data_IF_675581723946
#
_entry.id   IF_675581723946
#
_cell.length_a   1.000
_cell.length_b   1.000
_cell.length_c   1.000
_cell.angle_alpha   90.00
_cell.angle_beta   90.00
_cell.angle_gamma   90.00
#
_symmetry.space_group_name_H-M   'P 1'
#
loop_
_entity.id
_entity.type
_entity.pdbx_description
1 polymer ?
#
# COMPACT_ATOMS: atom_id res chain seq x y z
N UNK A 1 -21.52 -0.53 -29.15
CA UNK A 1 -20.71 0.91 -27.79
C UNK A 1 -19.99 1.91 -28.67
N UNK A 2 -20.15 3.06 -27.73
CA UNK A 2 -19.32 4.34 -28.08
C UNK A 2 -18.38 4.39 -28.98
N UNK A 3 -17.53 4.65 -29.55
CA UNK A 3 -16.25 4.84 -30.10
C UNK A 3 -15.41 5.24 -28.66
N UNK A 4 -14.33 4.88 -28.38
CA UNK A 4 -13.11 5.45 -27.21
C UNK A 4 -12.49 6.81 -28.02
N UNK A 5 -12.70 7.53 -27.00
CA UNK A 5 -12.54 9.28 -27.37
C UNK A 5 -10.77 9.13 -27.78
N UNK A 6 -9.77 8.28 -27.69
CA UNK A 6 -8.78 8.39 -28.24
C UNK A 6 -8.97 8.10 -29.68
N UNK A 7 -9.93 7.46 -30.30
CA UNK A 7 -10.02 7.38 -31.58
C UNK A 7 -11.12 8.68 -32.54
N UNK A 8 -11.73 9.55 -31.60
CA UNK A 8 -11.94 10.58 -32.23
C UNK A 8 -13.15 11.08 -31.52
N UNK A 9 -14.42 10.26 -30.61
CA UNK A 9 -15.15 10.53 -29.76
C UNK A 9 -14.95 11.34 -28.65
N UNK A 10 -16.32 11.72 -28.04
CA UNK A 10 -16.19 12.89 -27.06
C UNK A 10 -16.12 11.82 -25.36
N UNK A 11 -14.83 12.46 -24.81
CA UNK A 11 -14.55 11.42 -23.47
C UNK A 11 -16.12 10.75 -22.70
N UNK A 12 -15.77 10.40 -21.93
CA UNK A 12 -16.42 9.50 -20.76
C UNK A 12 -16.69 10.35 -20.20
N UNK A 13 -15.80 11.05 -19.84
CA UNK A 13 -15.49 12.04 -17.89
C UNK A 13 -15.23 13.74 -18.36
N UNK A 14 -15.92 14.04 -19.42
CA UNK A 14 -15.32 15.62 -20.01
C UNK A 14 -14.72 16.22 -18.77
N UNK A 15 -15.15 16.44 -17.27
CA UNK A 15 -14.49 17.61 -16.06
C UNK A 15 -13.52 15.95 -15.62
N UNK A 16 -13.19 15.28 -15.90
CA UNK A 16 -12.02 14.21 -15.50
C UNK A 16 -12.79 13.39 -14.27
N UNK A 17 -12.28 11.90 -14.00
CA UNK A 17 -12.72 11.29 -13.23
C UNK A 17 -11.31 11.09 -12.41
N UNK A 18 -10.96 11.98 -11.02
CA UNK A 18 -9.57 11.78 -10.36
C UNK A 18 -9.55 10.36 -9.84
N UNK A 19 -7.88 9.71 -10.07
CA UNK A 19 -8.26 8.50 -9.34
C UNK A 19 -8.25 7.95 -7.77
N UNK A 20 -7.93 8.89 -7.08
CA UNK A 20 -8.56 9.02 -5.78
C UNK A 20 -9.18 10.16 -4.96
N UNK A 21 -9.55 10.27 -4.12
CA UNK A 21 -9.86 11.64 -3.38
C UNK A 21 -9.89 11.40 -1.90
N UNK A 22 -9.09 11.49 -0.77
CA UNK A 22 -9.06 11.56 0.67
C UNK A 22 -10.15 11.03 1.09
N UNK A 23 -10.84 10.22 1.90
CA UNK A 23 -11.96 10.23 2.91
C UNK A 23 -11.08 11.18 3.97
N UNK A 24 -11.63 11.73 4.16
CA UNK A 24 -11.38 13.03 5.43
C UNK A 24 -12.29 13.37 6.23
N UNK A 25 -12.18 13.08 7.93
CA UNK A 25 -13.54 13.97 8.43
C UNK A 25 -13.50 14.83 8.19
N UNK A 26 -14.70 15.49 8.75
CA UNK A 26 -15.87 17.31 8.99
C UNK A 26 -14.58 17.56 9.61
N UNK A 27 -13.96 19.08 9.28
CA UNK A 27 -13.13 19.55 10.00
C UNK A 27 -13.81 20.19 11.11
N UNK A 28 -14.56 20.07 11.50
CA UNK A 28 -15.84 20.81 12.77
C UNK A 28 -15.35 19.77 13.81
N UNK A 29 -15.59 18.86 12.87
CA UNK A 29 -15.27 17.37 14.54
C UNK A 29 -13.67 17.66 15.02
N UNK A 30 -12.83 17.16 13.80
CA UNK A 30 -11.40 17.54 14.04
C UNK A 30 -10.82 18.76 14.92
N UNK A 31 -11.32 20.27 14.68
CA UNK A 31 -10.94 20.88 15.63
C UNK A 31 -11.72 20.50 17.02
N UNK A 32 -13.02 20.37 16.84
CA UNK A 32 -13.50 20.26 18.55
C UNK A 32 -12.88 19.16 18.97
N UNK A 33 -12.14 17.71 18.19
CA UNK A 33 -11.21 16.48 19.32
C UNK A 33 -9.83 17.40 19.59
N UNK A 34 -9.48 18.36 19.22
CA UNK A 34 -8.36 19.00 19.13
C UNK A 34 -8.26 20.22 20.01
N UNK A 35 -9.04 20.50 19.96
CA UNK A 35 -9.59 21.71 20.72
C UNK A 35 -8.37 22.03 22.35
N UNK A 36 -9.32 20.60 23.23
CA UNK A 36 -8.48 20.54 24.60
C UNK A 36 -7.04 20.11 24.36
N UNK A 37 -6.31 19.73 23.83
CA UNK A 37 -4.91 19.30 23.77
C UNK A 37 -4.26 20.68 23.67
N UNK A 38 -4.85 21.54 22.54
CA UNK A 38 -4.56 22.48 21.58
C UNK A 38 -4.25 24.16 22.91
N UNK A 39 -5.45 24.13 23.55
CA UNK A 39 -5.49 25.08 24.27
C UNK A 39 -4.47 25.25 25.34
N UNK A 40 -3.65 24.15 25.98
CA UNK A 40 -2.83 23.38 27.04
C UNK A 40 -1.43 23.62 26.30
N UNK A 41 -1.14 23.40 25.04
CA UNK A 41 -0.09 23.48 24.16
C UNK A 41 0.99 22.40 24.41
N UNK A 42 -0.53 21.44 24.15
CA UNK A 42 0.21 19.76 24.28
C UNK A 42 0.24 19.22 22.52
N UNK A 43 1.04 19.43 21.86
CA UNK A 43 1.22 19.65 20.56
C UNK A 43 1.46 18.27 19.76
N UNK A 44 2.38 17.38 20.59
CA UNK A 44 2.58 16.36 19.87
C UNK A 44 2.67 15.18 21.30
N UNK A 45 2.88 14.10 20.62
CA UNK A 45 2.82 12.35 22.10
C UNK A 45 1.87 12.79 23.07
N UNK A 46 0.78 13.24 23.06
CA UNK A 46 0.26 13.32 24.46
C UNK A 46 -1.13 12.57 24.64
N UNK A 47 -2.57 13.15 24.78
CA UNK A 47 -3.75 12.46 25.06
C UNK A 47 -4.19 11.97 24.21
N UNK A 48 -4.45 12.87 22.90
CA UNK A 48 -5.12 12.06 21.18
C UNK A 48 -3.87 11.72 20.73
N UNK A 49 -2.67 11.30 20.57
CA UNK A 49 -2.33 10.01 20.50
C UNK A 49 -2.09 8.59 21.24
N UNK A 50 -2.54 8.69 22.59
CA UNK A 50 -2.29 8.06 23.25
C UNK A 50 -3.67 7.15 23.58
N UNK A 51 -5.04 7.57 23.26
CA UNK A 51 -6.75 7.84 22.88
C UNK A 51 -6.68 7.04 21.30
N UNK A 52 -5.63 7.34 20.68
CA UNK A 52 -5.66 6.70 18.96
C UNK A 52 -4.56 5.74 19.29
N UNK A 53 -3.78 5.34 19.97
CA UNK A 53 -3.19 3.87 20.15
C UNK A 53 -4.11 3.16 20.71
N UNK A 54 -4.83 2.84 21.61
CA UNK A 54 -5.54 2.40 22.60
C UNK A 54 -7.38 2.05 21.62
N UNK A 55 -7.72 3.11 20.88
CA UNK A 55 -8.41 2.32 20.00
C UNK A 55 -8.19 1.85 18.83
N UNK A 56 -6.54 2.34 18.09
CA UNK A 56 -6.45 1.62 17.02
C UNK A 56 -5.41 0.29 17.92
N UNK A 57 -5.41 -0.57 19.16
CA UNK A 57 -5.06 -1.44 19.24
C UNK A 57 -6.46 -2.86 20.06
N UNK A 58 -7.45 -1.82 19.71
CA UNK A 58 -9.17 -2.53 19.91
C UNK A 58 -9.44 -2.85 18.98
N UNK A 59 -9.19 -1.69 17.37
CA UNK A 59 -9.92 -2.84 16.06
C UNK A 59 -8.88 -3.55 15.58
N UNK A 60 -7.48 -3.03 15.86
CA UNK A 60 -6.39 -4.49 15.47
C UNK A 60 -6.51 -5.58 16.25
N UNK A 61 -7.27 -5.82 17.44
CA UNK A 61 -7.27 -6.82 18.19
C UNK A 61 -5.40 -7.49 18.91
N UNK A 62 -4.80 -6.37 19.13
CA UNK A 62 -3.55 -6.32 19.43
C UNK A 62 -3.09 -5.49 21.04
N UNK A 63 -2.66 -6.10 21.55
CA UNK A 63 -2.23 -5.23 23.02
C UNK A 63 -1.33 -4.45 22.96
N UNK A 64 -0.65 -4.01 21.63
CA UNK A 64 0.06 -3.16 21.68
C UNK A 64 -0.06 -2.25 20.13
N UNK A 65 -0.36 -0.57 20.44
CA UNK A 65 0.16 -0.18 19.10
C UNK A 65 0.81 1.31 19.13
N UNK A 66 1.83 1.46 18.27
CA UNK A 66 2.86 2.90 18.76
C UNK A 66 2.56 3.91 17.29
N UNK A 67 2.12 4.83 17.69
CA UNK A 67 1.88 5.80 16.49
C UNK A 67 2.99 6.68 16.53
N UNK A 68 3.47 6.42 15.27
CA UNK A 68 4.58 7.05 14.43
C UNK A 68 4.18 8.21 13.41
N UNK A 69 5.14 9.02 13.00
CA UNK A 69 4.54 10.31 12.15
C UNK A 69 4.67 9.97 10.66
N UNK A 70 5.29 8.49 10.42
CA UNK A 70 4.84 7.90 9.57
C UNK A 70 5.07 6.71 9.10
N UNK A 71 4.65 5.99 8.16
CA UNK A 71 4.57 4.38 8.24
C UNK A 71 6.37 4.00 7.60
N UNK A 72 6.93 4.74 6.78
CA UNK A 72 8.24 4.65 6.69
C UNK A 72 9.29 4.75 7.79
N UNK A 73 8.67 5.76 8.51
CA UNK A 73 9.30 5.76 10.21
C UNK A 73 9.53 4.70 11.08
N UNK A 74 8.02 4.26 11.11
CA UNK A 74 7.52 2.89 11.25
C UNK A 74 8.06 1.26 10.76
N UNK A 75 8.45 1.59 9.72
CA UNK A 75 9.12 0.37 9.04
C UNK A 75 10.71 0.42 9.72
N UNK A 76 11.23 1.61 9.39
CA UNK A 76 12.81 1.61 9.85
C UNK A 76 12.88 1.60 11.02
N UNK A 77 12.29 2.39 12.05
CA UNK A 77 12.60 1.77 13.40
C UNK A 77 11.80 0.22 14.06
N UNK A 78 10.99 -0.45 12.68
CA UNK A 78 10.58 -2.13 13.46
C UNK A 78 11.61 -2.88 12.62
N UNK A 79 12.22 -2.28 11.84
CA UNK A 79 13.11 -3.34 11.06
C UNK A 79 14.60 -2.85 11.77
N UNK A 80 15.12 -1.98 12.07
CA UNK A 80 16.26 -1.65 12.80
C UNK A 80 16.50 -2.70 14.53
N UNK A 81 14.96 -2.83 15.17
CA UNK A 81 14.75 -3.19 16.16
C UNK A 81 15.14 -4.95 15.91
N UNK A 82 14.12 -5.42 14.52
CA UNK A 82 14.46 -6.95 14.40
C UNK A 82 15.34 -7.60 14.25
N UNK A 83 15.80 -6.91 12.67
CA UNK A 83 17.11 -7.26 11.76
C UNK A 83 18.36 -7.09 12.58
N UNK A 84 19.51 -7.83 12.09
CA UNK A 84 20.77 -7.71 12.83
C UNK A 84 21.37 -6.96 11.78
N UNK A 85 22.42 -6.16 12.17
CA UNK A 85 23.16 -5.03 11.46
C UNK A 85 23.95 -5.35 10.12
N UNK A 86 23.60 -5.32 9.38
CA UNK A 86 24.63 -5.83 8.11
C UNK A 86 24.08 -7.22 7.64
N UNK A 87 22.84 -7.28 8.25
CA UNK A 87 22.27 -8.78 7.76
C UNK A 87 21.36 -8.35 6.70
N UNK A 88 21.04 -9.63 5.56
CA UNK A 88 19.87 -9.17 4.75
C UNK A 88 18.71 -8.97 4.96
N UNK A 89 17.16 -8.58 5.02
CA UNK A 89 16.29 -8.50 4.59
C UNK A 89 15.65 -8.95 3.39
N UNK A 90 15.09 -10.03 3.51
CA UNK A 90 14.13 -10.47 2.30
C UNK A 90 12.73 -10.17 2.12
N UNK A 91 12.42 -9.74 1.20
CA UNK A 91 11.08 -9.05 0.82
C UNK A 91 11.05 -9.31 -0.69
N UNK A 92 9.36 -8.97 -0.79
CA UNK A 92 9.27 -8.78 -2.40
C UNK A 92 9.48 -7.83 -3.00
N UNK A 93 9.71 -7.74 -4.56
CA UNK A 93 10.20 -6.35 -5.00
C UNK A 93 9.10 -5.83 -5.57
N UNK A 94 7.58 -6.90 -5.85
CA UNK A 94 6.43 -5.84 -6.10
C UNK A 94 6.17 -5.41 -4.92
N UNK A 95 6.65 -4.24 -4.33
CA UNK A 95 6.32 -3.17 -3.29
C UNK A 95 6.51 -1.68 -3.65
N UNK A 96 6.07 -1.06 -2.68
CA UNK A 96 6.58 0.76 -2.34
C UNK A 96 7.72 0.68 -1.72
N UNK A 97 8.76 1.39 -2.52
CA UNK A 97 9.91 1.84 -2.21
C UNK A 97 10.31 2.01 -0.87
N UNK A 98 9.17 2.65 0.13
CA UNK A 98 9.35 2.41 1.81
C UNK A 98 9.94 0.95 2.35
N UNK A 99 9.24 0.27 2.24
CA UNK A 99 9.54 -0.97 2.65
C UNK A 99 11.31 -1.78 2.22
N UNK A 100 11.74 -1.45 1.07
CA UNK A 100 13.22 -1.41 1.04
C UNK A 100 13.88 -0.22 1.60
N UNK A 101 13.87 0.95 1.60
CA UNK A 101 14.43 2.15 2.15
C UNK A 101 14.38 1.93 3.71
N UNK A 102 13.65 1.20 4.47
CA UNK A 102 13.52 1.03 6.08
C UNK A 102 14.91 -0.05 5.75
N UNK A 103 14.98 -1.09 5.16
CA UNK A 103 16.38 -1.62 5.11
C UNK A 103 17.39 -0.99 5.35
N UNK A 104 17.83 -0.48 4.07
CA UNK A 104 18.74 0.47 3.64
C UNK A 104 18.87 1.36 5.19
N UNK A 105 17.80 2.01 5.67
CA UNK A 105 18.30 3.10 6.77
C UNK A 105 18.23 2.50 8.13
N UNK A 106 17.98 1.14 8.32
CA UNK A 106 18.28 0.24 9.35
C UNK A 106 19.66 -0.58 9.11
N UNK A 107 20.63 -0.12 8.37
CA UNK A 107 21.80 -0.76 8.35
C UNK A 107 21.87 -1.90 7.79
N UNK A 108 20.66 -2.56 7.08
CA UNK A 108 20.44 -3.54 6.28
C UNK A 108 20.26 -3.80 4.80
N UNK A 109 20.83 -4.74 4.32
CA UNK A 109 20.90 -4.73 2.90
C UNK A 109 19.30 -5.66 2.34
N UNK A 110 18.89 -5.23 1.70
CA UNK A 110 17.45 -5.64 0.94
C UNK A 110 17.58 -6.62 -0.09
N UNK A 111 17.35 -7.52 0.36
CA UNK A 111 17.31 -8.72 -0.82
C UNK A 111 15.54 -9.25 -1.40
N UNK A 112 16.01 -9.04 -2.78
CA UNK A 112 14.33 -8.93 -3.00
C UNK A 112 14.09 -10.62 -3.81
N UNK A 113 13.02 -10.69 -3.40
CA UNK A 113 12.11 -11.71 -3.92
C UNK A 113 10.81 -11.76 -4.96
N UNK A 114 10.31 -12.99 -5.96
CA UNK A 114 9.43 -12.47 -6.80
C UNK A 114 8.32 -12.62 -6.26
N UNK A 115 7.04 -11.91 -6.72
CA UNK A 115 5.56 -12.05 -6.43
C UNK A 115 4.98 -13.29 -7.55
N UNK A 116 3.97 -13.44 -7.02
CA UNK A 116 3.02 -13.87 -7.25
C UNK A 116 2.08 -13.21 -8.65
N UNK A 117 1.87 -13.54 -9.51
CA UNK A 117 1.82 -13.12 -11.24
C UNK A 117 -0.05 -12.58 -10.81
N UNK A 118 -0.86 -13.16 -10.05
CA UNK A 118 -2.06 -13.07 -9.66
C UNK A 118 -3.18 -12.49 -8.55
N UNK A 119 -2.22 -12.40 -7.62
CA UNK A 119 -2.53 -11.97 -5.75
C UNK A 119 -1.26 -10.59 -5.94
N UNK A 120 -0.18 -10.65 -6.72
CA UNK A 120 0.71 -9.10 -6.48
C UNK A 120 1.35 -10.12 -5.12
N UNK A 121 1.38 -10.47 -4.62
CA UNK A 121 1.82 -11.06 -3.34
C UNK A 121 3.34 -11.82 -2.68
N UNK A 122 3.85 -11.67 -1.86
CA UNK A 122 5.40 -12.47 -1.91
C UNK A 122 5.49 -13.91 -2.28
N UNK A 123 6.20 -14.35 -3.24
CA UNK A 123 6.38 -15.56 -3.98
C UNK A 123 7.06 -16.31 -2.76
N UNK A 124 6.29 -17.31 -2.12
CA UNK A 124 7.24 -17.71 -0.62
C UNK A 124 8.39 -18.83 -1.42
N UNK A 125 8.01 -19.93 -2.83
CA UNK A 125 8.85 -20.89 -3.13
C UNK A 125 10.50 -20.31 -3.03
N UNK A 126 10.04 -18.59 -3.92
CA UNK A 126 11.46 -17.72 -4.20
C UNK A 126 11.67 -17.21 -3.26
N UNK A 127 11.15 -16.98 -2.01
CA UNK A 127 11.45 -16.50 -0.63
C UNK A 127 12.34 -17.32 -0.04
N UNK A 128 11.82 -18.35 -0.17
CA UNK A 128 12.51 -19.47 0.72
C UNK A 128 13.96 -20.07 0.26
N UNK A 129 13.90 -19.26 -1.09
CA UNK A 129 15.64 -19.72 -1.78
C UNK A 129 16.62 -18.71 -1.44
N UNK A 130 15.99 -17.67 -1.02
CA UNK A 130 16.82 -16.46 -0.23
C UNK A 130 16.91 -15.87 0.97
N UNK A 131 16.54 -16.79 1.58
CA UNK A 131 16.61 -16.95 3.39
C UNK A 131 17.92 -16.95 3.72
N UNK A 132 19.01 -17.62 2.84
CA UNK A 132 20.35 -17.70 3.26
C UNK A 132 20.87 -16.44 3.82
N UNK A 133 21.68 -15.98 5.24
CA UNK A 133 21.76 -15.31 5.94
C UNK A 133 21.15 -14.11 5.94
N UNK A 134 19.82 -14.24 5.70
CA UNK A 134 18.85 -13.24 5.67
C UNK A 134 18.36 -13.50 7.45
N UNK A 135 17.84 -12.24 7.99
CA UNK A 135 18.45 -11.42 8.97
C UNK A 135 16.76 -11.17 9.39
N UNK A 136 15.52 -11.11 8.95
CA UNK A 136 14.79 -10.63 8.71
C UNK A 136 14.02 -10.97 7.32
N UNK A 137 12.27 -11.30 7.39
CA UNK A 137 11.72 -11.91 6.69
C UNK A 137 10.26 -10.24 6.15
N UNK A 138 10.34 -9.90 5.42
CA UNK A 138 9.39 -8.87 4.98
C UNK A 138 8.03 -9.61 3.98
N UNK A 139 6.96 -9.56 4.76
CA UNK A 139 5.78 -9.70 3.80
C UNK A 139 4.80 -8.41 3.68
N UNK A 140 4.44 -8.21 2.52
CA UNK A 140 3.35 -7.14 1.97
C UNK A 140 1.94 -7.08 1.73
N UNK A 141 1.11 -6.44 2.57
CA UNK A 141 -0.22 -6.54 2.07
C UNK A 141 -0.54 -5.90 1.06
N UNK A 142 -0.15 -5.87 -0.31
CA UNK A 142 0.02 -5.08 -0.98
C UNK A 142 -1.87 -5.00 -1.74
N UNK A 143 -1.60 -3.70 -2.11
CA UNK A 143 -3.60 -3.18 -2.32
C UNK A 143 -4.30 -3.25 -1.28
N UNK A 144 -3.86 -3.52 -0.59
CA UNK A 144 -4.71 -4.15 0.78
C UNK A 144 -5.48 -5.95 0.77
N UNK A 145 -5.18 -6.48 -0.04
CA UNK A 145 -5.25 -7.69 0.06
C UNK A 145 -4.09 -8.12 0.87
N UNK A 146 -4.52 -9.14 2.00
CA UNK A 146 -3.65 -9.75 2.70
C UNK A 146 -2.67 -11.35 1.86
N UNK A 147 -1.43 -10.96 2.19
CA UNK A 147 -1.10 -11.77 1.68
C UNK A 147 -0.15 -12.92 2.48
N UNK A 148 -0.48 -14.31 2.73
CA UNK A 148 -0.72 -15.53 3.15
C UNK A 148 0.42 -15.45 4.93
N UNK A 149 -0.40 -14.57 5.28
CA UNK A 149 0.79 -14.30 6.72
C UNK A 149 0.83 -15.38 7.43
N UNK A 150 -0.01 -16.32 8.18
CA UNK A 150 0.48 -17.88 8.62
C UNK A 150 1.43 -18.55 7.60
N UNK A 151 1.65 -18.82 5.82
CA UNK A 151 2.68 -18.86 5.36
C UNK A 151 4.19 -18.26 5.49
N UNK A 152 3.97 -17.16 5.68
CA UNK A 152 5.26 -16.09 5.50
C UNK A 152 6.13 -16.42 7.15
N UNK A 153 4.39 -16.46 8.70
CA UNK A 153 5.16 -16.70 9.57
C UNK A 153 6.01 -18.11 9.73
N UNK A 154 5.29 -19.21 9.46
CA UNK A 154 5.81 -20.50 9.11
C UNK A 154 7.36 -20.78 8.08
N UNK A 155 7.28 -19.68 7.46
CA UNK A 155 8.85 -19.84 6.62
C UNK A 155 9.42 -19.22 7.26
N UNK A 156 9.74 -18.00 7.90
CA UNK A 156 10.29 -16.98 9.31
C UNK A 156 10.71 -18.09 10.37
N UNK A 157 9.44 -18.17 10.53
CA UNK A 157 10.22 -19.37 11.75
C UNK A 157 11.00 -20.76 11.53
N UNK A 158 10.87 -21.45 10.56
CA UNK A 158 11.64 -22.53 9.59
C UNK A 158 13.31 -22.09 9.38
N UNK A 159 13.25 -20.75 9.05
CA UNK A 159 14.50 -19.99 9.18
C UNK A 159 15.53 -19.68 10.18
N UNK A 160 14.58 -19.52 11.41
CA UNK A 160 15.07 -19.12 12.30
C UNK A 160 14.87 -17.55 12.90
N UNK A 161 13.98 -16.37 11.78
CA UNK A 161 14.45 -15.08 11.57
C UNK A 161 12.75 -14.88 12.12
N UNK A 162 13.21 -13.38 12.42
CA UNK A 162 11.61 -12.66 12.49
C UNK A 162 10.94 -12.60 11.53
N UNK A 163 10.01 -11.76 11.09
CA UNK A 163 8.49 -11.42 10.36
C UNK A 163 8.37 -10.31 10.34
N UNK A 164 8.49 -9.25 9.53
CA UNK A 164 7.58 -8.08 9.44
C UNK A 164 6.43 -7.87 8.43
N UNK A 165 5.43 -7.47 8.77
CA UNK A 165 4.61 -6.83 7.72
C UNK A 165 4.62 -5.79 7.01
N UNK A 166 5.09 -5.21 5.96
CA UNK A 166 4.20 -3.97 5.52
C UNK A 166 2.88 -3.91 4.77
N UNK A 167 2.01 -3.39 6.25
CA UNK A 167 0.84 -3.61 5.87
C UNK A 167 0.02 -2.09 5.66
N UNK A 168 0.93 -1.15 5.19
CA UNK A 168 0.56 0.50 4.87
C UNK A 168 -1.01 0.16 4.22
N UNK A 169 -1.35 -0.67 3.52
CA UNK A 169 -3.04 -0.75 2.78
C UNK A 169 -3.65 -1.27 3.67
N UNK A 170 -3.39 -2.20 4.83
CA UNK A 170 -4.06 -3.17 5.01
C UNK A 170 -5.40 -3.11 6.30
N UNK A 171 -4.86 -1.69 6.89
CA UNK A 171 -5.72 -1.25 8.39
C UNK A 171 -7.47 -1.92 7.80
N UNK A 172 -7.46 -2.93 8.64
CA UNK A 172 -9.16 -3.19 8.61
C UNK A 172 -9.55 -4.17 7.49
N UNK A 173 -7.86 -4.74 7.16
CA UNK A 173 -8.39 -6.00 6.41
C UNK A 173 -8.30 -6.94 7.37
N UNK A 174 -8.48 -8.52 7.05
CA UNK A 174 -8.90 -9.81 7.60
C UNK A 174 -8.55 -11.07 7.18
N UNK A 175 -7.35 -11.76 7.09
CA UNK A 175 -7.24 -12.95 6.78
C UNK A 175 -8.10 -14.15 7.57
N UNK A 176 -8.99 -14.77 6.68
CA UNK A 176 -9.79 -15.88 7.10
C UNK A 176 -10.83 -15.76 8.37
N UNK A 177 -11.34 -14.21 8.54
CA UNK A 177 -12.24 -13.29 9.74
C UNK A 177 -11.34 -13.11 10.48
N UNK A 178 -9.58 -13.17 10.39
CA UNK A 178 -8.52 -13.01 11.39
C UNK A 178 -8.28 -11.85 11.71
N UNK A 179 -8.49 -10.51 11.69
CA UNK A 179 -7.85 -9.19 11.83
C UNK A 179 -6.33 -8.83 11.42
N UNK A 180 -5.47 -8.10 10.17
CA UNK A 180 -4.40 -7.83 10.00
C UNK A 180 -4.45 -6.83 11.18
N UNK A 181 -3.13 -7.16 11.75
CA UNK A 181 -2.36 -6.46 12.87
C UNK A 181 -1.77 -6.99 13.88
N UNK A 182 -2.45 -8.49 13.79
CA UNK A 182 -1.44 -9.39 14.79
C UNK A 182 -0.94 -10.37 14.45
N UNK A 183 -0.39 -10.33 13.11
CA UNK A 183 0.59 -11.20 12.21
C UNK A 183 2.17 -10.66 12.92
N UNK A 184 2.70 -11.94 12.45
CA UNK A 184 4.54 -11.77 12.55
C UNK A 184 5.05 -11.33 13.90
N UNK A 185 6.22 -10.53 14.26
CA UNK A 185 6.67 -9.95 15.09
C UNK A 185 5.82 -8.46 15.12
N UNK A 186 5.59 -7.73 13.97
CA UNK A 186 5.09 -6.30 13.91
C UNK A 186 4.25 -6.49 12.69
N UNK A 187 3.27 -5.60 12.29
CA UNK A 187 2.56 -5.24 11.92
C UNK A 187 2.51 -3.33 11.26
N UNK A 188 3.09 -2.97 10.06
CA UNK A 188 3.57 -1.38 10.23
C UNK A 188 2.30 -0.83 9.14
N UNK A 189 1.37 -0.08 9.73
CA UNK A 189 0.15 0.87 8.92
C UNK A 189 0.66 2.44 8.43
N UNK A 190 0.29 2.65 7.39
CA UNK A 190 0.27 3.87 7.21
C UNK A 190 -1.15 4.64 6.96
N UNK A 191 -1.30 5.86 7.26
CA UNK A 191 -2.81 6.50 7.63
C UNK A 191 -1.99 8.18 6.75
N UNK A 192 -1.50 7.69 5.63
CA UNK A 192 -0.94 8.88 4.43
C UNK A 192 -2.69 9.48 3.93
N UNK A 193 -2.28 10.43 3.28
CA UNK A 193 -3.57 11.01 2.91
C UNK A 193 -4.45 9.91 1.99
N UNK A 194 -3.65 8.97 0.88
CA UNK A 194 -4.20 8.24 0.12
C UNK A 194 -4.83 6.93 0.77
N UNK A 195 -4.48 6.40 2.35
CA UNK A 195 -5.02 5.39 2.79
C UNK A 195 -6.73 5.60 3.04
N UNK A 196 -7.21 4.22 3.48
CA UNK A 196 -8.68 3.82 3.88
C UNK A 196 -9.05 4.49 5.38
N UNK A 197 -7.55 4.85 6.37
CA UNK A 197 -7.39 5.26 7.41
C UNK A 197 -6.72 6.50 7.56
N UNK A 198 -7.57 7.98 7.11
CA UNK A 198 -6.25 8.77 7.53
C UNK A 198 -5.81 9.54 8.65
N UNK A 199 -4.63 10.21 8.83
CA UNK A 199 -4.32 11.18 9.70
C UNK A 199 -3.48 12.24 9.31
N UNK A 200 -3.38 12.77 7.84
CA UNK A 200 -2.94 13.86 7.06
C UNK A 200 -1.79 13.20 6.92
N UNK A 201 -0.65 12.74 7.94
CA UNK A 201 0.37 12.16 7.65
C UNK A 201 0.51 11.16 9.22
N UNK A 202 0.96 10.19 9.38
CA UNK A 202 1.44 9.13 10.46
C UNK A 202 1.41 7.38 9.88
N UNK A 203 1.38 6.95 10.74
CA UNK A 203 1.39 5.42 10.99
C UNK A 203 1.13 4.91 12.37
N UNK A 204 1.27 3.50 11.92
CA UNK A 204 1.11 2.83 13.62
C UNK A 204 2.36 1.56 13.19
N UNK A 205 2.84 0.97 14.21
CA UNK A 205 3.28 -0.60 14.46
C UNK A 205 2.34 -0.93 15.87
N UNK A 206 1.82 -2.35 14.83
CA UNK A 206 1.53 -3.19 15.61
C UNK A 206 1.92 -4.70 16.29
N UNK A 207 2.22 -5.02 17.65
CA UNK A 207 2.83 -6.03 17.78
C UNK A 207 2.15 -6.49 18.89
N UNK A 208 2.32 -7.87 19.58
CA UNK A 208 1.91 -8.21 21.08
C UNK A 208 3.46 -8.61 21.53
N UNK A 209 4.33 -8.31 21.54
CA UNK A 209 5.91 -8.36 21.81
C UNK A 209 5.98 -7.09 22.88
N UNK A 210 5.86 -6.91 24.48
CA UNK A 210 5.79 -5.65 24.97
C UNK A 210 7.29 -5.42 25.07
N UNK A 211 8.40 -6.32 24.47
CA UNK A 211 9.54 -5.57 24.81
C UNK A 211 9.98 -4.98 23.36
N UNK A 212 9.53 -5.62 22.18
CA UNK A 212 9.41 -4.83 21.21
C UNK A 212 8.51 -3.72 20.87
N UNK A 213 7.28 -3.70 21.60
CA UNK A 213 6.52 -2.08 21.72
C UNK A 213 7.22 -1.36 22.42
N UNK A 214 7.99 -1.56 23.57
CA UNK A 214 8.61 -0.43 24.72
C UNK A 214 9.97 0.18 23.92
N UNK A 215 10.64 -1.07 23.29
CA UNK A 215 12.04 -0.55 22.32
C UNK A 215 11.21 0.63 21.31
N UNK A 216 10.18 0.08 20.76
CA UNK A 216 9.23 1.09 20.06
C UNK A 216 9.06 2.53 20.48
N UNK A 217 8.42 2.48 21.21
CA UNK A 217 8.19 3.82 22.28
C UNK A 217 9.18 4.53 22.19
N UNK A 218 10.10 4.12 22.96
CA UNK A 218 11.64 4.77 22.72
C UNK A 218 12.13 4.97 21.27
N UNK A 219 12.13 4.52 20.51
CA UNK A 219 12.79 4.63 19.42
C UNK A 219 12.26 5.66 18.43
N UNK A 220 10.81 6.13 19.01
CA UNK A 220 10.23 7.29 18.48
C UNK A 220 10.32 8.45 19.06
N UNK A 221 11.12 8.28 19.97
CA UNK A 221 11.54 9.96 20.65
C UNK A 221 13.48 9.61 20.76
N UNK A 222 13.96 9.32 19.82
CA UNK A 222 15.36 9.47 20.25
C UNK A 222 15.54 8.01 20.90
N UNK A 223 15.15 7.05 21.23
CA UNK A 223 16.02 5.89 21.94
C UNK A 223 15.96 6.76 23.51
N UNK A 224 15.21 7.87 23.81
CA UNK A 224 15.46 8.38 24.81
C UNK A 224 14.42 8.09 26.15
N UNK A 225 14.68 7.73 27.18
CA UNK A 225 14.11 6.70 28.28
C UNK A 225 13.12 8.21 29.21
N UNK A 226 13.66 9.41 29.08
CA UNK A 226 13.11 10.93 29.66
C UNK A 226 14.63 11.07 30.66
N UNK A 227 15.88 10.95 30.29
CA UNK A 227 16.69 11.53 30.74
C UNK A 227 17.68 11.92 30.32
N UNK A 228 17.97 12.21 28.72
CA UNK A 228 18.78 12.61 28.00
C UNK A 228 19.49 11.34 27.63
N UNK A 229 19.58 9.93 28.54
CA UNK A 229 20.92 9.36 27.96
C UNK A 229 19.96 8.33 27.39
N UNK A 230 20.10 8.79 25.80
CA UNK A 230 19.72 7.97 24.73
C UNK A 230 20.41 6.46 24.85
N UNK A 231 19.57 5.40 25.06
CA UNK A 231 19.59 3.91 24.78
C UNK A 231 19.76 3.12 23.31
N UNK A 232 19.73 3.83 22.28
CA UNK A 232 20.00 3.12 21.40
C UNK A 232 19.76 4.52 20.11
N UNK A 233 20.24 4.81 19.17
CA UNK A 233 19.79 5.80 18.06
C UNK A 233 18.21 5.75 17.18
N UNK A 234 17.29 6.16 18.15
CA UNK A 234 16.15 6.42 17.25
C UNK A 234 15.91 7.48 16.43
N UNK A 235 14.75 7.48 16.07
CA UNK A 235 14.14 8.53 15.68
C UNK A 235 13.42 9.96 15.78
N UNK A 236 13.02 10.84 15.23
CA UNK A 236 11.91 11.95 16.00
C UNK A 236 10.74 11.80 15.09
N UNK A 237 9.99 10.54 15.53
CA UNK A 237 9.16 9.67 15.01
C UNK A 237 8.07 10.16 16.39
N UNK A 238 7.77 11.01 16.45
CA UNK A 238 6.59 11.18 17.14
C UNK A 238 4.96 11.72 16.61
N UNK A 239 4.05 11.21 16.59
CA UNK A 239 2.79 11.60 16.09
C UNK A 239 2.19 12.85 16.63
N UNK A 240 2.24 14.17 16.09
CA UNK A 240 1.58 15.07 16.44
C UNK A 240 -0.33 14.79 16.68
N UNK A 241 -0.61 15.81 18.38
CA UNK A 241 -2.00 15.46 18.17
C UNK A 241 -2.75 16.14 17.43
N UNK A 242 -2.63 17.20 16.34
CA UNK A 242 -2.62 17.32 15.15
C UNK A 242 -3.12 16.02 13.85
N UNK A 243 -2.54 15.43 13.51
CA UNK A 243 -2.47 14.02 13.58
C UNK A 243 -3.44 12.98 13.81
N UNK A 244 -3.17 12.51 15.19
CA UNK A 244 -3.77 12.28 16.11
C UNK A 244 -5.41 12.04 16.05
N UNK A 245 -6.05 13.82 16.23
CA UNK A 245 -6.98 14.17 15.89
C UNK A 245 -7.76 13.33 15.10
N UNK A 246 -7.12 13.81 13.70
CA UNK A 246 -8.14 13.15 12.16
C UNK A 246 -8.05 11.76 12.52
N UNK A 247 -6.85 10.76 13.03
CA UNK A 247 -6.87 10.01 12.84
C UNK A 247 -8.55 9.16 13.80
N UNK A 248 -8.63 9.59 14.74
CA UNK A 248 -9.49 8.97 15.32
C UNK A 248 -11.31 9.79 14.85
N UNK A 249 -10.79 10.61 14.53
CA UNK A 249 -12.36 10.69 13.70
C UNK A 249 -12.75 10.18 12.27
N UNK A 250 -11.36 9.50 11.75
CA UNK A 250 -10.97 8.96 10.87
C UNK A 250 -11.40 7.23 10.74
N UNK A 251 -11.30 7.18 12.38
CA UNK A 251 -11.41 5.33 12.84
C UNK A 251 -13.09 5.34 12.94
N UNK A 252 -13.66 6.44 13.13
CA UNK A 252 -15.05 6.32 13.61
C UNK A 252 -15.72 6.05 12.07
N UNK A 253 -15.46 6.58 11.32
CA UNK A 253 -15.71 6.35 9.98
C UNK A 253 -15.74 5.33 8.72
N UNK A 254 -14.63 4.42 9.83
CA UNK A 254 -13.55 3.58 9.11
C UNK A 254 -14.13 2.55 8.73
N UNK A 255 -15.60 1.89 9.57
CA UNK A 255 -16.27 0.44 8.79
C UNK A 255 -17.19 1.16 7.68
N UNK A 256 -17.73 2.68 7.09
CA UNK A 256 -18.26 2.86 6.45
C UNK A 256 -17.63 3.43 5.53
N UNK A 257 -16.46 3.58 5.49
CA UNK A 257 -15.13 3.54 4.47
C UNK A 257 -15.14 2.34 3.58
N UNK A 258 -15.10 1.36 4.37
CA UNK A 258 -14.87 -0.19 3.78
C UNK A 258 -15.74 -0.78 3.19
N UNK A 259 -17.18 -0.51 3.90
CA UNK A 259 -18.26 -1.39 3.30
C UNK A 259 -18.50 -0.44 1.86
N UNK A 260 -18.90 0.64 2.00
CA UNK A 260 -18.21 1.56 0.22
C UNK A 260 -17.10 1.00 -0.52
N UNK A 261 -16.19 1.10 -0.29
CA UNK A 261 -14.86 0.05 -0.94
C UNK A 261 -14.93 -1.21 -1.42
N UNK A 262 -15.44 -1.68 -0.85
CA UNK A 262 -16.04 -3.15 -0.55
C UNK A 262 -16.85 -3.30 -2.15
N UNK A 263 -17.73 -2.64 -1.92
CA UNK A 263 -19.21 -2.46 -2.64
C UNK A 263 -18.73 -1.80 -4.33
N UNK A 264 -18.12 -0.83 -4.19
CA UNK A 264 -17.71 -0.41 -5.70
C UNK A 264 -15.89 -1.55 -6.22
N UNK A 265 -15.35 -2.10 -5.13
CA UNK A 265 -14.87 -3.22 -5.70
C UNK A 265 -15.49 -5.04 -6.69
N UNK A 266 -16.46 -5.14 -5.75
CA UNK A 266 -17.58 -5.42 -6.10
C UNK A 266 -18.09 -5.78 -7.77
N UNK A 267 -18.90 -4.25 -7.38
CA UNK A 267 -19.07 -4.01 -8.91
C UNK A 267 -18.00 -3.60 -10.28
N UNK A 268 -16.90 -3.87 -9.96
CA UNK A 268 -15.89 -3.36 -10.98
C UNK A 268 -15.43 -4.83 -11.03
N UNK A 269 -15.34 -6.05 -10.06
CA UNK A 269 -15.12 -7.24 -10.53
C UNK A 269 -16.12 -8.06 -11.42
N UNK A 270 -17.65 -7.34 -11.08
CA UNK A 270 -18.78 -8.08 -11.80
C UNK A 270 -18.76 -7.43 -13.52
N UNK A 271 -18.73 -6.44 -13.29
CA UNK A 271 -18.53 -5.43 -15.39
C UNK A 271 -17.09 -5.99 -15.79
N UNK A 272 -15.76 -6.30 -14.80
CA UNK A 272 -14.81 -6.71 -15.67
C UNK A 272 -14.29 -8.14 -15.99
N UNK A 273 -15.43 -8.87 -15.15
CA UNK A 273 -15.13 -10.55 -15.15
C UNK A 273 -15.24 -11.30 -16.81
N UNK A 274 -16.08 -10.09 -17.94
CA UNK A 274 -16.39 -10.88 -19.04
C UNK A 274 -15.29 -10.13 -20.29
N UNK A 275 -14.69 -9.35 -19.70
CA UNK A 275 -13.45 -8.51 -20.68
C UNK A 275 -12.33 -9.30 -20.60
N UNK A 276 -12.23 -9.76 -21.99
CA UNK A 276 -10.38 -10.18 -22.31
C UNK A 276 -9.24 -9.77 -21.62
N UNK A 277 -8.77 -10.58 -21.33
CA UNK A 277 -7.40 -9.61 -20.97
C UNK A 277 -7.26 -9.09 -20.20
N UNK A 278 -8.44 -8.95 -19.13
CA UNK A 278 -8.16 -7.91 -18.05
C UNK A 278 -8.44 -8.83 -16.21
N UNK A 279 -7.78 -9.07 -15.84
CA UNK A 279 -8.32 -9.92 -14.70
C UNK A 279 -7.99 -8.74 -13.37
N UNK A 280 -8.98 -9.00 -12.44
CA UNK A 280 -8.37 -7.84 -11.00
C UNK A 280 -7.38 -8.65 -9.95
N UNK A 281 -6.74 -8.27 -9.09
CA UNK A 281 -5.74 -8.65 -8.53
C UNK A 281 -6.66 -9.96 -7.94
N UNK A 282 -6.25 -11.16 -7.56
CA UNK A 282 -6.75 -12.52 -6.85
C UNK A 282 -6.24 -11.79 -5.59
N UNK A 283 -7.93 -11.94 -4.76
CA UNK A 283 -7.48 -12.00 -3.23
C UNK A 283 -8.34 -13.39 -3.08
N UNK A 284 -8.09 -13.72 -1.81
CA UNK A 284 -8.59 -15.22 -1.19
C UNK A 284 -9.86 -15.30 -0.86
N UNK A 285 -10.97 -16.06 -1.28
CA UNK A 285 -12.39 -15.83 -1.05
C UNK A 285 -12.67 -16.06 0.85
N UNK A 286 -11.93 -15.75 1.24
CA UNK A 286 -12.25 -16.17 3.13
C UNK A 286 -11.20 -14.74 3.31
N UNK A 287 -11.12 -14.28 2.74
CA UNK A 287 -10.08 -12.62 3.09
C UNK A 287 -11.49 -11.71 2.92
N UNK A 288 -11.27 -10.61 3.47
CA UNK A 288 -11.22 -9.20 3.29
C UNK A 288 -10.22 -8.46 3.09
N UNK A 289 -10.69 -7.74 1.61
CA UNK A 289 -9.23 -6.91 1.46
C UNK A 289 -10.14 -5.04 1.86
N UNK A 290 -9.48 -3.92 2.15
CA UNK A 290 -9.51 -2.99 2.44
C UNK A 290 -9.98 -2.37 1.27
N UNK A 291 -9.10 -2.86 -0.37
CA UNK A 291 -8.89 -2.21 -1.79
C UNK A 291 -8.49 -0.85 -1.71
N UNK A 292 -7.42 -0.75 -1.18
CA UNK A 292 -6.50 0.74 -1.22
C UNK A 292 -6.33 0.98 -1.91
N UNK A 293 -6.11 0.03 -3.52
CA UNK A 293 -6.08 0.50 -5.08
C UNK A 293 -6.75 -0.90 -5.51
N UNK A 294 -7.82 -0.60 -6.21
CA UNK A 294 -8.40 -1.67 -7.45
C UNK A 294 -7.14 -1.88 -8.82
N UNK A 295 -7.04 -2.93 -8.60
CA UNK A 295 -5.77 -2.99 -9.35
C UNK A 295 -5.97 -4.29 -10.53
N UNK A 296 -6.21 -3.65 -11.41
CA UNK A 296 -6.20 -4.85 -12.62
C UNK A 296 -4.73 -5.38 -13.38
N UNK A 297 -4.69 -6.47 -13.63
CA UNK A 297 -3.49 -7.29 -14.92
C UNK A 297 -4.09 -7.40 -16.35
N UNK A 298 -2.90 -6.63 -16.89
CA UNK A 298 -3.74 -6.29 -18.39
C UNK A 298 -2.94 -7.35 -18.77
N UNK A 299 -3.31 -8.42 -19.96
CA UNK A 299 -3.00 -8.94 -21.07
C UNK A 299 -2.69 -8.67 -22.59
N UNK A 300 -1.48 -8.16 -23.00
CA UNK A 300 -2.21 -7.65 -24.28
C UNK A 300 -1.64 -8.42 -25.55
N UNK A 301 -1.80 -9.57 -24.57
CA UNK A 301 -2.43 -11.05 -26.34
C UNK A 301 -3.85 -11.48 -26.22
N UNK A 302 -4.25 -11.04 -24.97
CA UNK A 302 -5.78 -11.44 -24.97
C UNK A 302 -6.67 -9.96 -24.95
N UNK A 303 -6.32 -8.83 -24.58
CA UNK A 303 -6.90 -7.56 -24.68
C UNK A 303 -6.86 -6.51 -26.23
N UNK A 304 -5.49 -7.29 -26.74
CA UNK A 304 -5.40 -6.12 -28.00
C UNK A 304 -4.49 -5.19 -27.46
N UNK A 305 -4.56 -4.32 -26.16
CA UNK A 305 -3.64 -3.40 -25.76
C UNK A 305 -2.68 -3.61 -24.72
N UNK A 306 -1.31 -3.19 -24.74
CA UNK A 306 -0.54 -2.92 -23.93
C UNK A 306 -1.03 -1.85 -22.76
N UNK A 307 -0.27 -2.09 -21.58
CA UNK A 307 -0.84 -1.36 -20.23
C UNK A 307 -0.75 0.15 -21.08
N UNK A 308 0.43 0.41 -21.21
CA UNK A 308 0.76 1.90 -21.25
C UNK A 308 -0.40 2.73 -22.41
N UNK A 309 -0.56 1.82 -23.31
CA UNK A 309 -1.68 2.08 -24.63
C UNK A 309 -3.12 2.51 -23.93
N UNK A 310 -3.44 1.54 -23.30
CA UNK A 310 -4.58 1.65 -22.16
C UNK A 310 -4.56 2.62 -21.33
N UNK A 311 -3.55 3.10 -20.49
CA UNK A 311 -3.41 4.13 -19.69
C UNK A 311 -3.93 5.56 -20.39
N UNK A 312 -3.09 5.35 -21.42
CA UNK A 312 -3.09 6.20 -22.52
C UNK A 312 -4.62 6.50 -22.80
N UNK A 313 -5.27 5.47 -22.87
CA UNK A 313 -6.52 5.92 -23.86
C UNK A 313 -7.95 5.78 -22.68
N UNK A 314 -7.31 5.12 -21.68
CA UNK A 314 -8.67 5.65 -20.09
C UNK A 314 -8.09 7.29 -20.18
N UNK A 315 -6.93 7.91 -19.66
CA UNK A 315 -6.92 9.41 -19.74
C UNK A 315 -7.61 10.42 -20.88
N UNK A 316 -7.39 9.78 -22.05
CA UNK A 316 -8.16 10.54 -23.26
C UNK A 316 -9.90 10.36 -22.43
N UNK A 317 -9.97 9.62 -22.28
CA UNK A 317 -11.82 9.09 -21.54
C UNK A 317 -11.56 10.42 -20.20
N UNK A 318 -10.84 10.83 -19.82
CA UNK A 318 -10.55 11.67 -18.26
C UNK A 318 -10.62 10.86 -17.44
N UNK A 319 -10.20 9.52 -17.33
CA UNK A 319 -10.42 8.65 -16.30
C UNK A 319 -8.74 8.63 -15.64
N UNK A 320 -8.11 9.19 -14.51
CA UNK A 320 -7.22 8.98 -13.98
C UNK A 320 -6.85 7.34 -13.28
N UNK A 321 -5.47 7.17 -13.84
CA UNK A 321 -4.84 5.64 -13.19
C UNK A 321 -3.97 6.10 -12.85
N UNK A 322 -2.97 4.67 -11.55
CA UNK A 322 -1.44 4.60 -11.48
C UNK A 322 -0.75 3.16 -11.88
N UNK A 323 0.09 3.24 -12.40
CA UNK A 323 0.97 1.73 -12.96
C UNK A 323 1.05 1.54 -11.51
N UNK A 324 0.78 0.82 -10.45
CA UNK A 324 1.46 0.58 -9.46
C UNK A 324 1.56 -0.91 -9.25
N UNK A 325 2.97 -1.28 -9.36
CA UNK A 325 4.38 -0.47 -9.05
C UNK A 325 4.98 -0.47 -10.17
N UNK A 326 5.57 0.44 -10.80
CA UNK A 326 6.20 0.70 -12.23
C UNK A 326 7.16 1.48 -11.73
N UNK A 327 8.09 1.36 -12.15
CA UNK A 327 9.59 0.21 -12.16
C UNK A 327 9.06 -0.35 -10.65
N UNK A 328 9.10 -1.73 -10.61
CA UNK A 328 9.51 -2.61 -9.25
C UNK A 328 10.65 -1.83 -8.33
N UNK A 329 10.95 -2.42 -7.41
CA UNK A 329 11.67 -2.26 -6.43
C UNK A 329 13.36 -2.98 -7.20
N UNK A 330 12.99 -3.74 -7.81
CA UNK A 330 14.85 -4.00 -7.83
C UNK A 330 15.07 -3.35 -9.07
N UNK A 331 14.56 -2.54 -9.98
CA UNK A 331 14.73 -2.11 -11.35
C UNK A 331 14.86 -0.91 -10.89
N UNK A 332 14.70 0.30 -9.31
CA UNK A 332 14.87 1.17 -9.26
C UNK A 332 15.97 2.09 -9.25
N UNK A 333 16.24 3.05 -9.48
CA UNK A 333 17.93 3.84 -9.23
C UNK A 333 18.82 3.33 -8.31
N UNK A 334 17.88 3.86 -7.01
CA UNK A 334 18.23 3.34 -5.87
C UNK A 334 18.90 2.18 -5.70
N UNK A 335 18.22 1.19 -6.57
CA UNK A 335 18.75 -0.09 -6.25
C UNK A 335 20.04 -1.14 -7.09
N UNK A 336 20.20 0.05 -8.65
CA UNK A 336 21.03 -0.62 -9.14
C UNK A 336 22.19 -1.33 -8.89
N UNK A 337 22.50 -1.12 -7.87
CA UNK A 337 23.58 -1.86 -7.28
C UNK A 337 23.75 -3.17 -6.86
N UNK A 338 22.50 -3.60 -6.30
CA UNK A 338 21.63 -5.00 -6.04
C UNK A 338 21.46 -5.51 -7.11
N UNK A 339 21.49 -5.69 -8.54
CA UNK A 339 20.71 -6.17 -9.47
C UNK A 339 21.90 -7.28 -9.84
N UNK A 340 23.18 -7.67 -9.83
CA UNK A 340 23.96 -8.63 -9.89
C UNK A 340 23.58 -10.07 -8.88
N UNK A 341 23.23 -9.19 -7.70
CA UNK A 341 22.87 -10.25 -6.63
C UNK A 341 21.87 -10.82 -6.32
N UNK A 342 20.86 -9.92 -6.78
CA UNK A 342 19.43 -10.12 -6.80
C UNK A 342 18.94 -11.39 -8.01
N UNK A 343 19.86 -11.39 -9.16
CA UNK A 343 19.51 -11.98 -10.04
C UNK A 343 17.95 -11.70 -10.85
N UNK A 344 17.44 -12.16 -11.83
CA UNK A 344 16.20 -12.02 -12.51
C UNK A 344 14.75 -12.48 -11.66
N UNK A 345 14.43 -11.79 -11.99
CA UNK A 345 12.42 -11.47 -11.20
C UNK A 345 11.57 -11.36 -12.29
N UNK A 346 11.56 -12.39 -13.42
CA UNK A 346 10.80 -12.31 -14.44
C UNK A 346 9.32 -12.66 -14.01
N UNK A 347 8.99 -13.12 -12.97
CA UNK A 347 7.20 -12.88 -12.31
C UNK A 347 7.24 -11.27 -12.23
N UNK A 348 8.14 -10.91 -11.36
CA UNK A 348 8.23 -9.59 -11.08
C UNK A 348 8.02 -8.23 -12.22
N UNK A 349 8.83 -8.30 -13.06
CA UNK A 349 8.33 -7.95 -14.14
C UNK A 349 7.64 -8.38 -15.28
N UNK A 350 6.71 -9.20 -15.27
CA UNK A 350 6.15 -9.45 -15.98
C UNK A 350 4.81 -8.48 -15.32
N UNK A 351 4.49 -9.08 -14.00
CA UNK A 351 3.48 -8.27 -13.46
C UNK A 351 3.62 -6.57 -13.30
N UNK A 352 4.49 -6.06 -12.96
CA UNK A 352 5.01 -4.75 -12.91
C UNK A 352 4.76 -4.09 -14.58
N UNK A 353 4.78 -4.78 -15.72
CA UNK A 353 4.61 -3.94 -16.90
C UNK A 353 2.95 -4.39 -17.21
N UNK A 354 2.66 -5.02 -16.85
CA UNK A 354 1.07 -5.09 -16.80
C UNK A 354 -0.41 -4.84 -16.36
N UNK A 355 0.14 -4.02 -14.75
CA UNK A 355 -0.52 -3.62 -13.61
C UNK A 355 -1.37 -2.14 -14.10
N UNK A 356 -2.26 -1.92 -13.91
CA UNK A 356 -3.40 -0.53 -13.55
C UNK A 356 -3.89 -0.43 -12.89
N UNK A 357 -3.48 0.78 -11.41
CA UNK A 357 -4.99 0.82 -10.52
C UNK A 357 -5.83 1.53 -11.10
N UNK A 358 -7.31 1.08 -10.72
CA UNK A 358 -8.31 2.04 -11.16
C UNK A 358 -8.53 3.24 -10.01
N UNK A 359 -9.45 4.14 -10.68
CA UNK A 359 -10.23 4.97 -9.95
C UNK A 359 -11.06 4.23 -8.74
N UNK A 360 -10.74 4.68 -7.31
CA UNK A 360 -11.73 3.63 -6.27
C UNK A 360 -11.77 4.78 -5.13
N UNK A 361 -12.73 5.11 -4.63
CA UNK A 361 -12.81 6.35 -3.59
C UNK A 361 -14.08 6.36 -2.81
N UNK A 362 -14.69 7.01 -1.78
CA UNK A 362 -15.60 6.69 -1.29
C UNK A 362 -17.15 7.48 -1.57
N UNK A 363 -16.74 8.66 -2.24
CA UNK A 363 -17.50 9.41 -2.72
C UNK A 363 -17.71 9.87 -3.92
N UNK A 364 -17.56 8.61 -5.12
CA UNK A 364 -17.37 8.33 -6.50
C UNK A 364 -18.66 8.73 -6.71
N UNK A 365 -18.64 9.41 -7.75
CA UNK A 365 -20.52 10.27 -8.70
C UNK A 365 -20.35 8.40 -9.13
N UNK A 366 -22.35 8.55 -8.21
CA UNK A 366 -23.35 7.18 -9.13
C UNK A 366 -22.80 7.01 -10.31
N UNK A 367 -22.84 6.01 -10.95
CA UNK A 367 -22.96 5.16 -12.20
C UNK A 367 -21.15 5.15 -12.62
N UNK A 368 -19.82 5.73 -12.03
CA UNK A 368 -18.48 5.80 -12.42
C UNK A 368 -17.94 4.82 -12.63
N UNK A 369 -18.25 3.76 -11.80
CA UNK A 369 -18.16 1.89 -12.12
C UNK A 369 -18.35 1.77 -13.42
N UNK A 370 -19.58 1.61 -13.36
CA UNK A 370 -19.65 1.32 -15.02
C UNK A 370 -19.62 1.69 -15.95
N UNK A 371 -19.37 3.52 -15.86
CA UNK A 371 -19.07 3.57 -16.61
C UNK A 371 -17.58 3.41 -17.18
N UNK A 372 -16.39 3.65 -16.39
CA UNK A 372 -15.32 3.08 -16.38
C UNK A 372 -14.78 0.95 -17.05
N UNK A 373 -16.11 0.66 -16.59
CA UNK A 373 -16.15 -0.69 -16.96
C UNK A 373 -16.31 -0.52 -18.41
N UNK A 374 -17.84 -0.06 -19.17
CA UNK A 374 -18.28 0.18 -20.55
C UNK A 374 -16.80 0.80 -20.94
N UNK A 375 -16.02 1.49 -20.72
CA UNK A 375 -14.62 2.44 -21.70
C UNK A 375 -14.14 1.31 -21.73
N UNK A 376 -13.68 0.78 -20.70
CA UNK A 376 -12.54 -0.60 -20.66
C UNK A 376 -13.11 -1.66 -21.58
N UNK A 377 -14.48 -1.77 -22.06
CA UNK A 377 -14.66 -3.00 -22.49
C UNK A 377 -15.17 -2.29 -24.60
N UNK A 378 -14.99 -0.99 -24.26
CA UNK A 378 -15.17 -0.06 -25.64
C UNK A 378 -13.33 -0.35 -26.14
N UNK A 379 -12.96 -0.16 -25.05
CA UNK A 379 -10.95 -0.22 -25.32
C UNK A 379 -11.00 -1.27 -25.99
N UNK A 380 -11.19 -2.59 -25.78
CA UNK A 380 -11.14 -3.91 -25.74
C UNK A 380 -11.31 -3.92 -27.06
N UNK A 381 -13.20 -3.66 -27.76
CA UNK A 381 -13.88 -3.97 -28.60
C UNK A 381 -13.06 -2.77 -29.86
N UNK A 382 -12.38 -1.94 -30.01
CA UNK A 382 -12.12 -1.01 -30.57
C UNK A 382 -10.07 -1.53 -31.02
N UNK A 383 -9.63 -2.24 -29.87
CA UNK A 383 -7.96 -2.59 -29.88
C UNK A 383 -7.32 -2.13 -31.43
N UNK A 384 -7.66 -3.16 -32.13
CA UNK A 384 -7.19 -2.63 -34.02
C UNK A 384 -6.99 -1.46 -34.17
N UNK A 385 -7.90 -0.91 -33.75
CA UNK A 385 -7.97 1.56 -34.53
C UNK A 385 -7.01 1.69 -33.90
N UNK A 386 -7.11 1.33 -32.39
CA UNK A 386 -6.58 2.02 -31.37
C UNK A 386 -4.70 1.83 -31.78
N UNK A 387 -4.61 0.40 -32.26
CA UNK A 387 -3.12 0.60 -32.13
C UNK A 387 -2.49 0.90 -33.94
N UNK A 388 -3.52 0.98 -34.78
CA UNK A 388 -3.43 1.06 -36.12
C UNK A 388 -2.88 2.65 -36.05
N UNK A 389 -3.43 3.56 -34.93
CA UNK A 389 -3.19 4.71 -34.97
C UNK A 389 -2.14 5.18 -33.83
N UNK A 390 -1.25 4.95 -33.79
CA UNK A 390 -0.06 5.66 -32.70
C UNK A 390 -0.16 7.40 -32.89
N UNK A 391 -0.69 7.86 -31.69
CA UNK A 391 -0.19 9.28 -31.52
C UNK A 391 0.80 9.93 -31.67
N UNK A 392 1.24 10.31 -33.17
CA UNK A 392 2.79 11.24 -33.30
C UNK A 392 3.14 11.97 -32.03
N UNK A 393 3.79 11.83 -31.32
CA UNK A 393 4.61 12.38 -29.45
C UNK A 393 4.72 12.30 -28.53
N UNK A 394 4.42 10.97 -28.28
CA UNK A 394 4.81 10.58 -27.45
C UNK A 394 6.15 9.35 -27.38
N UNK A 395 7.41 10.60 -27.66
CA UNK A 395 8.89 10.36 -27.47
C UNK A 395 9.02 9.95 -25.72
N UNK A 396 9.40 9.03 -25.40
CA UNK A 396 9.41 8.59 -24.23
C UNK A 396 9.72 9.69 -22.94
N UNK A 397 8.94 10.45 -22.73
CA UNK A 397 8.89 11.45 -21.28
C UNK A 397 9.35 10.64 -20.00
N UNK A 398 10.02 10.58 -19.40
CA UNK A 398 10.13 10.10 -17.80
C UNK A 398 8.70 10.53 -17.59
N UNK A 399 7.74 9.54 -16.48
CA UNK A 399 7.22 9.89 -15.95
C UNK A 399 7.38 11.26 -14.99
N UNK A 400 7.22 12.21 -14.76
CA UNK A 400 7.11 13.20 -13.86
C UNK A 400 6.70 12.80 -12.69
N UNK A 401 7.66 12.76 -11.55
CA UNK A 401 6.84 12.40 -10.08
C UNK A 401 6.17 13.10 -9.59
N UNK A 402 5.05 12.90 -9.93
CA UNK A 402 3.70 13.45 -9.16
C UNK A 402 4.09 13.31 -7.57
N UNK A 403 4.20 14.58 -6.93
CA UNK A 403 4.13 14.14 -5.69
C UNK A 403 3.30 13.47 -4.74
N UNK A 404 3.17 12.69 -3.49
CA UNK A 404 2.31 11.90 -2.86
C UNK A 404 1.34 12.64 -2.37
#
# INVERSE_FOLDING_TARGET
MKRPAIVGDEPAFPDGLPFFRPAKPALDRVVQRLEPSYSKGMLTNSALVREFEERAAERLGVPHVIAVASCTAGLMLTTQALAEPGGYVVMPSFTFSATAHAAVWAGSTPRFAECDTGSCQLDLDDAAKRLDGASLLVGTHVFGAPCEPDAVEALGAQAGIPVLFDAAHAFGSTRAGRRIGGFGNAEVFSLSPTKVLVAGEGGVVATRDPDLAHRLHLGVDYGNPGDYDTQFAGLNARMSELHAAVALCSLEELDDHLAIRRDLADRYRAGLANVPGVAVQTVDPDDSSTYKDLTVIVDEADFGLDRDTLVAALKAEGIDTRPYFWPPVHRQHAYAHLLDETGDLPATDWVSRRVVSLPLWRDMPEGSVETVVEVIASLYAHADQITGKQPDGLEGGDPECVPS
#
